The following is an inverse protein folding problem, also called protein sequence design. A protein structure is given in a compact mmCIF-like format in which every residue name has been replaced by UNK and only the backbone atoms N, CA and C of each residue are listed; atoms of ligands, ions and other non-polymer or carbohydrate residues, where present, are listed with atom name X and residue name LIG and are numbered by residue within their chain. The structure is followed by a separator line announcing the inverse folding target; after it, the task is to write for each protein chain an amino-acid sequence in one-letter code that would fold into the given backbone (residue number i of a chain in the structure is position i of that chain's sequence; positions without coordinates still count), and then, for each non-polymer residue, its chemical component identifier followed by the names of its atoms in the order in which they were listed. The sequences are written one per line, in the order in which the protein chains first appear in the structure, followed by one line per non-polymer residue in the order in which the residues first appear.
data_IF_039090211856
#
_entry.id   IF_039090211856
#
_cell.length_a   1.000
_cell.length_b   1.000
_cell.length_c   1.000
_cell.angle_alpha   90.00
_cell.angle_beta   90.00
_cell.angle_gamma   90.00
#
_symmetry.space_group_name_H-M   'P 1'
#
loop_
_entity.id
_entity.type
_entity.pdbx_description
1 polymer ?
#
# COMPACT_ATOMS: atom_id res chain seq x y z
N UNK A 1 1.27 -2.54 3.58
CA UNK A 1 1.49 -3.79 4.74
C UNK A 1 2.88 -3.71 5.31
N UNK A 2 2.98 -3.99 6.04
CA UNK A 2 4.40 -4.06 6.76
C UNK A 2 4.71 -5.72 6.72
N UNK A 3 6.21 -6.31 6.20
CA UNK A 3 6.42 -7.33 5.61
C UNK A 3 5.26 -7.99 4.56
N UNK A 4 5.73 -8.86 3.72
CA UNK A 4 4.51 -9.50 2.07
C UNK A 4 3.90 -10.66 2.87
N UNK A 5 3.13 -9.81 4.16
CA UNK A 5 2.19 -10.98 4.70
C UNK A 5 0.59 -10.69 3.94
N UNK A 6 0.00 -11.76 4.14
CA UNK A 6 -0.98 -12.09 3.08
C UNK A 6 -2.34 -11.78 4.33
N UNK A 7 -2.02 -12.66 5.38
CA UNK A 7 -2.67 -13.03 6.74
C UNK A 7 -2.83 -11.79 8.08
N UNK A 8 -3.25 -11.01 7.70
CA UNK A 8 -3.15 -9.57 8.53
C UNK A 8 -5.23 -9.32 9.08
N UNK A 9 -5.13 -10.90 9.25
CA UNK A 9 -6.73 -11.31 10.21
C UNK A 9 -6.32 -10.79 11.52
N UNK A 10 -7.88 -10.20 12.61
CA UNK A 10 -7.53 -10.13 13.28
C UNK A 10 -7.26 -11.09 14.75
N UNK A 11 -7.56 -12.06 13.98
CA UNK A 11 -7.27 -13.70 14.95
C UNK A 11 -5.42 -13.57 15.43
N UNK A 12 -5.01 -13.33 14.13
CA UNK A 12 -3.57 -13.15 14.17
C UNK A 12 -2.61 -11.79 14.33
N UNK A 13 -3.45 -11.04 15.30
CA UNK A 13 -2.81 -9.69 15.11
C UNK A 13 -1.62 -9.90 16.26
N UNK A 14 -1.61 -10.20 17.10
CA UNK A 14 0.14 -10.29 18.01
C UNK A 14 0.76 -10.78 16.63
N UNK A 15 1.22 -11.19 15.49
CA UNK A 15 2.14 -11.78 14.90
C UNK A 15 2.29 -10.87 14.05
N UNK A 16 1.49 -10.04 14.03
CA UNK A 16 1.52 -8.76 13.02
C UNK A 16 1.31 -7.55 12.93
N UNK A 17 0.62 -7.26 14.01
CA UNK A 17 0.16 -5.97 14.82
C UNK A 17 1.26 -4.78 14.97
N UNK A 18 2.31 -5.79 15.83
CA UNK A 18 3.66 -5.16 16.54
C UNK A 18 4.62 -4.96 15.20
N UNK A 19 4.58 -5.36 14.14
CA UNK A 19 5.85 -4.74 12.82
C UNK A 19 5.15 -3.41 12.16
N UNK A 20 4.22 -2.82 12.55
CA UNK A 20 3.72 -1.60 12.30
C UNK A 20 4.92 -0.40 12.97
N UNK A 21 5.69 -0.76 14.07
CA UNK A 21 6.21 -0.11 15.03
C UNK A 21 7.71 -0.20 14.50
N UNK A 22 7.59 -0.87 14.07
CA UNK A 22 9.16 -1.51 13.40
C UNK A 22 9.83 -0.67 12.20
N UNK A 23 9.23 -0.23 11.35
CA UNK A 23 9.66 0.77 10.48
C UNK A 23 10.56 1.80 10.40
N UNK A 24 11.58 2.04 10.08
CA UNK A 24 12.75 2.72 10.39
C UNK A 24 13.32 3.57 8.54
N UNK A 25 13.69 4.80 8.84
CA UNK A 25 13.99 5.85 7.20
C UNK A 25 14.83 4.38 6.47
N UNK A 26 15.43 3.39 7.10
CA UNK A 26 16.64 2.56 6.59
C UNK A 26 15.85 0.81 6.42
N UNK A 27 14.66 1.15 6.36
CA UNK A 27 14.19 -0.10 6.23
C UNK A 27 12.75 -0.06 5.74
N UNK A 28 12.77 1.17 5.14
CA UNK A 28 11.08 1.56 4.57
C UNK A 28 11.11 0.54 3.12
N UNK A 29 11.95 1.02 2.49
CA UNK A 29 12.05 0.01 1.40
C UNK A 29 12.22 -1.48 1.01
N UNK A 30 12.96 -1.95 2.05
CA UNK A 30 12.27 -3.58 2.56
C UNK A 30 10.72 -3.99 2.59
N UNK A 31 10.54 -3.29 4.22
CA UNK A 31 9.32 -3.58 4.98
C UNK A 31 8.18 -3.20 4.30
N UNK A 32 8.21 -1.93 3.98
CA UNK A 32 6.75 -1.23 3.57
C UNK A 32 6.59 -2.10 2.19
N UNK A 33 5.01 -2.48 2.42
CA UNK A 33 4.63 -3.19 0.74
C UNK A 33 3.42 -2.19 0.88
N UNK A 34 3.37 -1.68 -0.83
CA UNK A 34 1.52 -1.43 -1.41
C UNK A 34 1.00 -2.70 -1.31
N UNK A 35 -0.59 -2.43 -0.58
CA UNK A 35 -0.91 -3.59 -1.29
C UNK A 35 -2.31 -3.18 -2.24
N UNK A 36 -2.81 -4.23 -3.07
CA UNK A 36 -3.98 -3.74 -3.72
C UNK A 36 -4.76 -4.82 -4.21
N UNK A 37 -5.97 -4.66 -4.22
CA UNK A 37 -6.81 -6.06 -4.55
C UNK A 37 -7.71 -5.75 -5.92
N UNK A 38 -7.62 -6.23 -6.63
CA UNK A 38 -7.93 -6.77 -7.81
C UNK A 38 -9.62 -7.77 -7.54
N UNK A 39 -10.93 -6.62 -6.97
CA UNK A 39 -12.02 -7.17 -6.93
C UNK A 39 -12.81 -7.52 -8.21
N UNK A 40 -13.44 -8.31 -8.14
CA UNK A 40 -14.56 -8.61 -9.44
C UNK A 40 -15.51 -8.96 -8.41
N UNK A 41 -17.03 -8.66 -9.41
CA UNK A 41 -17.99 -9.13 -9.56
C UNK A 41 -18.71 -10.63 -10.13
N UNK A 42 -19.30 -11.71 -9.51
CA UNK A 42 -19.43 -12.58 -10.70
C UNK A 42 -21.18 -13.00 -10.70
N UNK A 43 -21.42 -12.95 -11.39
CA UNK A 43 -22.95 -13.61 -11.16
C UNK A 43 -23.11 -15.40 -11.41
N UNK A 44 -23.20 -15.82 -9.79
CA UNK A 44 -23.39 -17.57 -10.29
C UNK A 44 -25.11 -17.93 -10.88
N UNK A 45 -24.64 -18.42 -12.14
CA UNK A 45 -25.55 -18.86 -13.05
C UNK A 45 -27.03 -19.88 -12.55
N UNK A 46 -26.43 -20.67 -10.95
CA UNK A 46 -27.46 -21.33 -10.70
C UNK A 46 -28.14 -21.12 -9.47
N UNK A 47 -27.40 -20.83 -8.40
CA UNK A 47 -27.62 -20.16 -7.29
C UNK A 47 -28.21 -18.83 -7.04
N UNK A 48 -27.64 -17.99 -8.44
CA UNK A 48 -27.95 -16.32 -8.13
C UNK A 48 -27.34 -16.06 -6.97
N UNK A 49 -26.19 -15.94 -6.35
CA UNK A 49 -25.45 -15.92 -6.15
C UNK A 49 -24.38 -14.75 -6.45
N UNK A 50 -23.98 -14.04 -5.58
CA UNK A 50 -22.54 -13.26 -6.25
C UNK A 50 -21.23 -13.96 -5.80
N UNK A 51 -20.11 -14.42 -6.70
CA UNK A 51 -19.01 -14.10 -6.01
C UNK A 51 -17.96 -12.52 -6.66
N UNK A 52 -17.55 -12.25 -5.10
CA UNK A 52 -16.78 -11.15 -5.18
C UNK A 52 -15.36 -11.90 -4.58
N UNK A 53 -14.47 -12.50 -5.40
CA UNK A 53 -13.34 -12.74 -5.38
C UNK A 53 -12.27 -11.58 -5.11
N UNK A 54 -11.49 -11.01 -3.63
CA UNK A 54 -10.43 -10.65 -3.49
C UNK A 54 -8.99 -10.76 -3.93
N UNK A 55 -8.60 -11.33 -5.07
CA UNK A 55 -7.00 -10.81 -5.09
C UNK A 55 -6.04 -10.12 -4.57
N UNK A 56 -5.15 -10.22 -3.91
CA UNK A 56 -4.38 -9.46 -3.42
C UNK A 56 -2.98 -9.38 -4.49
N UNK A 57 -2.50 -8.11 -4.16
CA UNK A 57 -1.26 -8.09 -4.82
C UNK A 57 -0.41 -7.12 -3.93
N UNK A 58 0.73 -7.93 -3.68
CA UNK A 58 1.63 -6.91 -2.74
C UNK A 58 3.27 -6.26 -3.58
N UNK A 59 3.87 -5.38 -3.35
CA UNK A 59 4.90 -5.19 -4.16
C UNK A 59 5.41 -4.28 -2.71
N UNK A 60 7.31 -4.45 -2.87
CA UNK A 60 7.86 -3.99 -1.49
C UNK A 60 8.18 -2.28 -2.22
N UNK A 61 8.52 -0.99 -1.33
CA UNK A 61 8.63 0.20 -1.93
C UNK A 61 9.58 -0.20 -2.83
N UNK A 62 11.02 -0.75 -2.35
CA UNK A 62 12.27 -0.97 -3.52
C UNK A 62 11.87 -0.69 -4.92
N UNK A 63 10.86 -1.95 -4.86
CA UNK A 63 10.21 -2.45 -6.36
C UNK A 63 9.67 -1.59 -6.96
N UNK A 64 8.36 -0.78 -6.26
CA UNK A 64 7.66 0.31 -6.67
C UNK A 64 8.70 1.06 -7.33
N UNK A 65 9.14 1.88 -6.45
CA UNK A 65 10.01 2.53 -6.98
C UNK A 65 11.08 2.87 -8.00
N UNK A 66 11.35 1.47 -8.29
CA UNK A 66 11.65 1.27 -9.82
C UNK A 66 11.16 2.19 -10.87
N UNK A 67 9.85 2.29 -11.01
CA UNK A 67 9.24 3.25 -11.63
C UNK A 67 9.25 4.82 -11.13
N UNK A 68 9.64 5.83 -11.31
CA UNK A 68 9.78 6.97 -11.09
C UNK A 68 8.25 7.96 -10.98
N UNK A 69 7.61 7.05 -11.93
CA UNK A 69 6.09 8.23 -12.05
C UNK A 69 5.41 7.59 -10.77
N UNK A 70 5.39 6.16 -10.78
CA UNK A 70 4.91 5.30 -9.21
C UNK A 70 5.43 5.96 -7.72
N UNK A 71 6.58 6.33 -7.75
CA UNK A 71 7.54 6.44 -6.52
C UNK A 71 6.63 8.55 -6.05
N UNK A 72 7.10 8.99 -7.29
CA UNK A 72 6.28 10.74 -7.00
C UNK A 72 4.93 10.72 -7.00
N UNK A 73 4.26 9.95 -7.32
CA UNK A 73 2.59 9.79 -7.41
C UNK A 73 2.18 9.23 -5.84
N UNK A 74 3.24 8.03 -5.63
CA UNK A 74 3.13 7.69 -4.01
C UNK A 74 2.96 8.30 -2.52
N UNK A 75 4.21 9.05 -2.95
CA UNK A 75 4.89 10.55 -2.61
C UNK A 75 3.43 11.07 -1.94
N UNK A 76 2.80 11.63 -3.25
CA UNK A 76 2.01 12.84 -3.12
C UNK A 76 0.63 11.93 -2.41
N UNK A 77 0.31 10.82 -2.64
CA UNK A 77 -0.73 10.28 -2.22
C UNK A 77 -0.98 9.83 -0.77
N UNK A 78 0.73 9.37 -0.23
CA UNK A 78 0.60 9.07 1.22
C UNK A 78 0.63 10.95 1.79
N UNK A 79 1.42 11.47 1.49
CA UNK A 79 1.68 12.94 1.99
C UNK A 79 0.59 13.18 2.15
N UNK A 80 -1.01 13.27 0.95
CA UNK A 80 -1.76 14.37 1.28
C UNK A 80 -3.14 13.46 1.31
N UNK A 81 -3.54 11.91 2.21
CA UNK A 81 -3.92 11.25 2.44
C UNK A 81 -4.88 12.06 4.02
N UNK A 82 -5.96 12.12 3.85
CA UNK A 82 -6.86 13.00 4.97
C UNK A 82 -6.28 11.81 5.99
N UNK A 83 -5.84 12.09 7.28
CA UNK A 83 -6.16 11.56 8.79
C UNK A 83 -7.06 10.32 8.93
N UNK A 84 -8.04 10.78 8.78
CA UNK A 84 -9.22 9.56 8.82
C UNK A 84 -9.05 8.43 8.23
N UNK A 85 -8.45 8.54 6.95
CA UNK A 85 -8.49 7.47 5.71
C UNK A 85 -7.17 6.80 5.97
N UNK A 86 -5.65 7.54 6.67
CA UNK A 86 -4.51 6.95 7.23
C UNK A 86 -4.90 6.31 8.69
N UNK A 87 -5.45 6.61 9.74
CA UNK A 87 -5.87 5.79 10.67
C UNK A 87 -7.08 4.74 10.60
N UNK A 88 -7.69 4.97 9.44
CA UNK A 88 -8.51 3.72 9.44
C UNK A 88 -7.71 2.01 8.49
N UNK A 89 -6.24 2.72 8.11
CA UNK A 89 -5.60 1.87 7.14
C UNK A 89 -4.47 1.82 7.49
N UNK A 90 -4.53 2.24 8.95
CA UNK A 90 -3.44 1.81 9.85
C UNK A 90 -1.86 2.03 9.44
N UNK A 91 -1.96 3.52 8.79
CA UNK A 91 -0.79 3.57 8.53
C UNK A 91 0.01 4.98 9.29
N UNK A 92 -0.68 4.92 10.60
CA UNK A 92 -0.36 6.30 11.69
C UNK A 92 1.07 5.97 12.64
N UNK A 93 1.49 4.86 12.77
CA UNK A 93 2.62 4.63 13.19
C UNK A 93 3.80 4.74 12.47
N UNK A 94 3.71 4.57 11.45
CA UNK A 94 5.13 5.30 10.15
C UNK A 94 4.82 5.99 9.01
N UNK A 95 3.43 6.30 8.92
CA UNK A 95 3.26 7.85 7.73
C UNK A 95 4.55 8.65 7.68
N UNK A 96 4.88 9.21 8.97
CA UNK A 96 5.78 10.49 8.75
C UNK A 96 7.08 9.50 8.21
N UNK A 97 7.70 8.67 8.87
CA UNK A 97 8.98 7.98 8.03
C UNK A 97 8.80 7.87 6.39
N UNK A 98 7.26 6.68 6.15
CA UNK A 98 7.09 7.03 4.84
C UNK A 98 7.22 8.11 3.62
N UNK A 99 6.33 8.93 4.18
CA UNK A 99 6.68 10.53 3.14
C UNK A 99 7.96 11.15 3.35
N UNK A 100 8.73 10.68 4.45
CA UNK A 100 9.85 11.72 4.25
C UNK A 100 10.76 11.06 3.45
N UNK A 101 10.75 9.16 3.65
CA UNK A 101 11.85 8.33 2.57
C UNK A 101 11.36 8.30 1.08
N UNK A 102 9.95 8.65 0.76
CA UNK A 102 9.05 8.79 -0.56
C UNK A 102 9.46 10.23 -0.80
N UNK A 103 9.61 10.81 -0.02
CA UNK A 103 9.98 12.79 -0.68
C UNK A 103 11.14 12.95 -1.55
N UNK A 104 12.08 11.91 -0.77
CA UNK A 104 13.33 11.92 -1.62
C UNK A 104 13.19 11.69 -3.16
N UNK A 105 12.30 11.17 -3.69
CA UNK A 105 12.01 10.43 -4.87
C UNK A 105 10.97 10.99 -5.59
N UNK A 106 10.54 12.58 -5.14
CA UNK A 106 9.53 13.48 -5.98
C UNK A 106 10.79 14.49 -6.18
N UNK A 107 10.91 14.63 -7.61
CA UNK A 107 11.69 15.22 -8.43
C UNK A 107 10.69 17.00 -8.64
N UNK A 108 9.23 16.91 -8.50
CA UNK A 108 8.61 18.45 -8.48
C UNK A 108 7.89 18.03 -9.98
N UNK A 109 7.88 17.31 -10.75
CA UNK A 109 7.18 16.87 -12.21
C UNK A 109 6.25 16.93 -11.95
N UNK A 110 4.90 17.36 -13.05
CA UNK A 110 3.45 17.10 -12.39
C UNK A 110 3.86 15.23 -13.27
N UNK A 111 2.43 14.68 -12.62
CA UNK A 111 2.23 13.48 -12.90
C UNK A 111 1.52 12.94 -13.75
N UNK A 112 1.94 12.22 -14.91
CA UNK A 112 1.29 12.09 -16.11
C UNK A 112 -0.53 11.27 -15.79
N UNK A 113 -1.18 11.36 -16.40
CA UNK A 113 -2.38 10.89 -16.20
C UNK A 113 -2.55 9.12 -16.43
N UNK A 114 -3.49 8.47 -15.74
CA UNK A 114 -3.36 6.84 -16.01
C UNK A 114 -2.39 6.04 -14.55
N UNK A 115 -2.66 4.58 -14.35
CA UNK A 115 -2.02 4.33 -13.36
C UNK A 115 -1.00 3.68 -13.65
N UNK A 116 -1.08 3.15 -15.59
CA UNK A 116 0.55 2.71 -16.31
C UNK A 116 1.74 3.24 -16.04
N UNK A 117 2.81 3.13 -16.10
CA UNK A 117 4.11 3.50 -16.29
C UNK A 117 4.32 4.75 -17.51
N UNK A 118 5.18 5.42 -16.97
CA UNK A 118 5.61 6.20 -18.54
C UNK A 118 5.73 5.78 -19.70
#
# INVERSE_FOLDING_TARGET
TINPRLDTSPENYHKWGPDRATVTPENVGDKVHLRVELQSFWRLPRSNGIVFPIRCYLIKMDELVTQPKWARRLHRVIRDLPDELANYKGLTRYRSTLVEWLSKLDDGSPTSPGFGPD
#
